data_IF_375198603507
#
_entry.id   IF_375198603507
#
_cell.length_a   1.000
_cell.length_b   1.000
_cell.length_c   1.000
_cell.angle_alpha   90.00
_cell.angle_beta   90.00
_cell.angle_gamma   90.00
#
_symmetry.space_group_name_H-M   'P 1'
#
loop_
_entity.id
_entity.type
_entity.pdbx_description
1 polymer ?
#
# COMPACT_ATOMS: atom_id res chain seq x y z
N UNK A 1 0.48 -17.14 16.40
CA UNK A 1 0.63 -15.66 15.42
C UNK A 1 1.64 -15.87 14.98
N UNK A 2 1.21 -15.28 13.71
CA UNK A 2 2.98 -15.35 12.70
C UNK A 2 2.50 -13.56 12.56
N UNK A 3 3.76 -12.80 12.55
CA UNK A 3 4.44 -11.60 12.35
C UNK A 3 5.00 -11.56 11.45
N UNK A 4 4.76 -11.10 10.21
CA UNK A 4 5.74 -10.66 9.05
C UNK A 4 5.51 -9.23 8.62
N UNK A 5 6.72 -8.66 8.20
CA UNK A 5 6.61 -6.95 7.85
C UNK A 5 6.99 -7.34 6.55
N UNK A 6 6.32 -6.37 5.79
CA UNK A 6 7.04 -6.29 4.03
C UNK A 6 7.55 -5.01 4.05
N UNK A 7 8.90 -5.00 3.98
CA UNK A 7 9.29 -3.06 3.54
C UNK A 7 9.31 -2.78 2.27
N UNK A 8 8.41 -2.58 2.00
CA UNK A 8 8.14 -2.03 0.69
C UNK A 8 6.89 -1.10 0.89
N UNK A 9 7.24 0.09 0.35
CA UNK A 9 5.52 0.86 0.30
C UNK A 9 5.02 0.70 -0.46
N UNK A 10 3.39 0.65 0.85
CA UNK A 10 2.49 0.16 0.09
C UNK A 10 1.88 0.84 -0.60
N UNK A 11 0.99 0.35 -1.65
CA UNK A 11 0.70 0.55 -3.06
C UNK A 11 -1.08 0.30 -3.28
N UNK A 12 -1.84 1.12 -3.12
CA UNK A 12 -3.46 0.82 -3.53
C UNK A 12 -3.54 -0.40 -4.84
N UNK A 13 -4.43 -0.96 -5.53
CA UNK A 13 -4.51 -1.49 -6.50
C UNK A 13 -5.07 -0.52 -7.44
N UNK A 14 -4.95 -0.30 -8.36
CA UNK A 14 -4.97 0.30 -9.26
C UNK A 14 -5.96 -0.79 -10.12
N UNK A 15 -7.09 0.52 -10.69
CA UNK A 15 -8.11 -0.36 -11.79
C UNK A 15 -7.40 -0.66 -12.74
N UNK A 16 -8.15 -1.91 -13.69
CA UNK A 16 -7.72 -2.46 -14.48
C UNK A 16 -7.59 -1.40 -15.81
N UNK A 17 -6.78 -1.19 -16.60
CA UNK A 17 -6.74 -0.67 -17.90
C UNK A 17 -7.24 -0.96 -19.27
N UNK A 18 -8.29 -0.25 -19.86
CA UNK A 18 -8.57 -1.23 -20.75
C UNK A 18 -8.26 -0.31 -22.28
N UNK A 19 -7.83 -1.70 -23.00
CA UNK A 19 -7.56 -1.21 -24.37
C UNK A 19 -8.80 -1.75 -25.76
N UNK A 20 -8.63 -0.93 -26.60
CA UNK A 20 -9.81 -1.39 -27.40
C UNK A 20 -8.95 -2.98 -28.30
N UNK A 21 -8.13 -3.33 -27.95
CA UNK A 21 -7.59 -4.24 -29.15
C UNK A 21 -6.90 -5.14 -27.83
N UNK A 22 -7.06 -5.26 -26.99
CA UNK A 22 -6.45 -6.24 -25.88
C UNK A 22 -7.00 -6.66 -25.25
N UNK A 23 -8.11 -5.85 -24.48
CA UNK A 23 -8.68 -6.14 -23.60
C UNK A 23 -8.46 -5.18 -21.93
N UNK A 24 -8.56 -6.12 -21.10
CA UNK A 24 -8.49 -5.30 -19.93
C UNK A 24 -7.06 -6.08 -19.62
N UNK A 25 -5.96 -5.02 -18.88
CA UNK A 25 -4.36 -5.53 -18.62
C UNK A 25 -4.56 -4.45 -17.63
N UNK A 26 -3.65 -5.37 -16.74
CA UNK A 26 -2.76 -4.40 -14.98
C UNK A 26 -2.21 -3.52 -15.80
N UNK A 27 -1.80 -2.34 -14.50
CA UNK A 27 -0.81 -1.18 -15.00
C UNK A 27 0.34 -1.88 -14.74
N UNK A 28 1.42 -1.52 -15.90
CA UNK A 28 2.80 -2.09 -15.68
C UNK A 28 3.82 -1.54 -14.03
N UNK A 29 3.55 -0.45 -13.82
CA UNK A 29 4.15 -0.64 -12.25
C UNK A 29 3.30 -1.43 -10.77
N UNK A 30 1.78 -1.44 -11.18
CA UNK A 30 1.24 -2.35 -10.19
C UNK A 30 1.83 -4.11 -10.41
N UNK A 31 2.13 -4.51 -11.71
CA UNK A 31 2.38 -5.40 -11.71
C UNK A 31 3.87 -5.62 -10.97
N UNK A 32 4.64 -4.71 -11.21
CA UNK A 32 6.03 -4.86 -11.10
C UNK A 32 5.99 -4.78 -9.29
N UNK A 33 5.31 -4.15 -9.20
CA UNK A 33 5.10 -3.67 -7.45
C UNK A 33 4.56 -5.04 -6.84
N UNK A 34 3.63 -5.50 -7.38
CA UNK A 34 2.69 -7.38 -6.65
C UNK A 34 3.70 -8.34 -7.03
N UNK A 35 4.68 -8.40 -8.07
CA UNK A 35 5.74 -9.21 -8.27
C UNK A 35 6.83 -8.73 -7.09
N UNK A 36 7.14 -7.71 -6.73
CA UNK A 36 8.44 -6.89 -5.77
C UNK A 36 7.78 -8.13 -4.35
N UNK A 37 6.55 -8.14 -4.18
CA UNK A 37 5.81 -8.17 -3.11
C UNK A 37 5.66 -9.25 -2.69
N UNK A 38 5.65 -10.46 -3.74
CA UNK A 38 5.42 -12.16 -3.77
C UNK A 38 6.45 -12.25 -3.71
N UNK A 39 8.10 -11.74 -4.58
CA UNK A 39 8.96 -12.35 -4.32
C UNK A 39 9.61 -12.32 -2.81
N UNK A 40 9.12 -11.15 -2.23
CA UNK A 40 9.55 -11.31 -0.94
C UNK A 40 9.12 -11.92 0.08
N UNK A 41 8.16 -12.19 0.10
CA UNK A 41 7.25 -12.96 1.29
C UNK A 41 7.77 -14.57 0.57
N UNK A 42 8.00 -14.41 -0.70
CA UNK A 42 8.24 -16.14 -0.96
C UNK A 42 10.21 -16.23 0.10
N UNK A 43 10.41 -15.46 -0.72
CA UNK A 43 11.98 -15.46 0.07
C UNK A 43 12.13 -15.36 1.10
N UNK A 44 11.39 -14.96 2.33
CA UNK A 44 11.62 -14.11 3.56
C UNK A 44 10.73 -14.83 4.75
N UNK A 45 9.39 -15.31 4.42
CA UNK A 45 8.52 -16.06 5.01
C UNK A 45 9.17 -17.44 5.30
N UNK A 46 9.46 -17.83 6.50
CA UNK A 46 9.81 -18.82 7.20
C UNK A 46 8.92 -19.50 8.04
N UNK A 47 7.50 -19.11 7.56
CA UNK A 47 6.33 -19.82 8.74
C UNK A 47 5.68 -20.82 8.43
N UNK A 48 4.54 -21.06 9.06
CA UNK A 48 3.78 -22.63 8.38
C UNK A 48 3.05 -22.26 7.17
N UNK A 49 2.77 -23.13 6.42
CA UNK A 49 1.61 -22.80 5.72
C UNK A 49 0.53 -23.05 5.96
N UNK A 50 -0.55 -21.98 5.31
CA UNK A 50 -1.53 -21.98 5.87
C UNK A 50 -2.75 -22.85 4.86
N UNK A 51 -3.16 -24.22 5.11
CA UNK A 51 -4.34 -24.38 4.45
C UNK A 51 -6.03 -24.29 5.00
N UNK A 52 -5.88 -23.90 6.00
CA UNK A 52 -7.27 -23.62 6.73
C UNK A 52 -7.85 -21.98 6.65
N UNK A 53 -8.89 -21.53 7.33
CA UNK A 53 -9.40 -20.51 7.37
C UNK A 53 -8.78 -19.07 8.38
N UNK A 54 -8.01 -18.12 7.89
CA UNK A 54 -7.48 -17.04 8.15
C UNK A 54 -7.90 -16.09 8.97
N UNK A 55 -7.18 -15.38 10.21
CA UNK A 55 -7.77 -14.12 10.45
C UNK A 55 -6.67 -13.49 10.32
N UNK A 56 -6.49 -12.10 9.62
CA UNK A 56 -5.36 -11.50 10.00
C UNK A 56 -5.67 -10.01 9.72
N UNK A 57 -4.45 -9.15 10.74
CA UNK A 57 -4.59 -7.91 11.24
C UNK A 57 -3.89 -7.59 10.00
N UNK A 58 -3.83 -6.44 9.58
CA UNK A 58 -2.67 -5.45 8.39
C UNK A 58 -2.98 -4.26 8.70
N UNK A 59 -1.67 -3.55 9.41
CA UNK A 59 -1.35 -2.79 9.29
C UNK A 59 -0.60 -1.55 8.14
N UNK A 60 -1.20 -0.92 7.42
CA UNK A 60 -0.29 0.03 6.61
C UNK A 60 0.21 1.53 6.83
N UNK A 61 1.39 1.15 6.92
CA UNK A 61 2.72 2.96 7.25
C UNK A 61 2.82 3.52 5.93
N UNK A 62 2.26 4.49 5.54
CA UNK A 62 2.31 5.28 4.73
C UNK A 62 2.40 6.70 4.79
N UNK A 63 3.42 7.25 3.85
CA UNK A 63 3.91 8.51 3.92
C UNK A 63 2.54 9.64 4.01
N UNK A 64 2.76 10.91 4.77
CA UNK A 64 1.83 11.79 5.09
C UNK A 64 2.01 12.49 3.08
N UNK A 65 1.30 12.63 2.19
CA UNK A 65 1.28 13.43 1.26
C UNK A 65 2.24 14.35 1.41
N UNK A 66 3.07 14.71 0.33
CA UNK A 66 4.09 15.62 -0.09
C UNK A 66 3.83 17.24 -0.11
N UNK A 67 2.25 17.26 0.00
CA UNK A 67 1.67 18.36 -0.37
C UNK A 67 1.36 19.13 0.99
N UNK A 68 1.32 18.27 2.00
CA UNK A 68 1.49 18.69 3.49
C UNK A 68 2.77 18.73 3.88
N UNK A 69 3.20 17.34 3.95
CA UNK A 69 4.96 17.00 4.67
C UNK A 69 6.14 18.41 4.00
N UNK A 70 5.57 18.58 2.87
CA UNK A 70 6.82 19.26 2.35
C UNK A 70 6.97 20.89 3.11
N UNK A 71 7.94 21.19 3.30
CA UNK A 71 8.49 21.95 3.98
C UNK A 71 8.17 23.46 3.51
N UNK A 72 7.29 24.81 3.64
CA UNK A 72 6.99 25.45 2.51
C UNK A 72 8.42 26.41 2.79
N UNK A 73 8.29 26.71 1.25
CA UNK A 73 9.35 28.41 0.85
C UNK A 73 8.95 29.77 1.74
N UNK A 74 9.98 30.46 2.31
CA UNK A 74 9.75 31.94 2.97
C UNK A 74 8.30 32.05 2.02
N UNK A 75 8.30 32.47 0.66
CA UNK A 75 7.09 32.88 -0.25
C UNK A 75 6.60 32.79 -0.13
N UNK A 76 6.27 31.16 0.66
CA UNK A 76 4.74 30.51 0.63
C UNK A 76 3.78 31.79 1.28
N UNK A 77 2.63 31.36 1.00
CA UNK A 77 0.96 31.39 1.75
C UNK A 77 1.25 31.32 3.29
N UNK A 78 1.27 32.39 4.06
CA UNK A 78 0.69 32.01 5.48
C UNK A 78 -0.23 30.44 5.80
N UNK A 79 -1.26 30.25 5.12
CA UNK A 79 -2.25 29.04 4.99
C UNK A 79 -1.12 28.15 5.23
N UNK A 80 -0.34 28.10 3.81
CA UNK A 80 0.55 26.95 3.51
C UNK A 80 1.56 26.62 4.84
N UNK A 81 1.93 27.74 5.78
CA UNK A 81 3.22 27.45 6.91
C UNK A 81 2.51 26.89 7.78
N UNK A 82 1.08 27.55 8.25
CA UNK A 82 0.69 26.68 9.28
C UNK A 82 -0.21 25.35 9.19
N UNK A 83 -0.36 25.21 7.95
CA UNK A 83 -0.86 23.67 7.44
C UNK A 83 0.28 23.04 8.03
N UNK A 84 1.92 23.45 7.40
CA UNK A 84 2.57 22.23 7.47
C UNK A 84 3.07 22.42 9.01
N UNK A 85 2.79 23.45 9.85
CA UNK A 85 3.02 23.47 11.58
C UNK A 85 1.88 22.63 11.94
N UNK A 86 0.69 22.44 11.73
CA UNK A 86 -0.29 21.80 12.12
C UNK A 86 0.21 20.26 11.83
N UNK A 87 0.64 19.84 10.81
CA UNK A 87 1.22 18.89 10.51
C UNK A 87 2.48 18.45 11.29
N UNK A 88 3.42 19.07 11.36
CA UNK A 88 4.42 18.96 12.24
C UNK A 88 4.01 18.30 14.21
N UNK A 89 2.90 19.45 14.39
CA UNK A 89 2.19 19.40 15.43
C UNK A 89 0.91 18.21 15.76
N UNK A 90 1.24 17.19 14.50
CA UNK A 90 0.12 16.04 14.28
C UNK A 90 -1.43 16.44 14.42
N UNK A 91 -1.75 17.50 14.28
CA UNK A 91 -2.88 18.29 14.55
C UNK A 91 -3.77 18.35 13.11
N UNK A 92 -3.51 17.68 11.98
CA UNK A 92 -4.09 17.61 11.00
C UNK A 92 -5.23 16.62 11.24
N UNK A 93 -6.10 16.95 10.83
CA UNK A 93 -7.06 16.25 10.56
C UNK A 93 -7.35 15.89 9.00
N UNK A 94 -6.98 14.52 8.87
CA UNK A 94 -7.00 13.30 7.63
C UNK A 94 -8.56 13.26 6.85
N UNK A 95 -8.38 14.48 6.09
CA UNK A 95 -9.71 14.42 5.26
C UNK A 95 -10.10 13.54 4.21
N UNK A 96 -9.65 12.78 3.71
CA UNK A 96 -9.77 12.02 2.63
C UNK A 96 -8.51 10.73 3.66
N UNK A 97 -9.62 9.44 3.57
CA UNK A 97 -9.56 7.91 4.12
C UNK A 97 -8.44 7.37 3.28
N UNK A 98 -7.54 6.77 3.54
CA UNK A 98 -6.79 6.26 2.76
C UNK A 98 -7.33 5.03 1.96
N UNK A 99 -7.07 4.26 0.91
CA UNK A 99 -8.04 3.57 0.17
C UNK A 99 -7.84 2.03 0.78
N UNK A 100 -8.77 1.91 1.58
CA UNK A 100 -7.85 0.53 2.37
C UNK A 100 -7.97 -0.69 1.93
N UNK A 101 -9.15 -0.86 1.30
CA UNK A 101 -9.71 -1.83 0.43
C UNK A 101 -8.91 -2.00 -0.36
N UNK A 102 -8.25 -1.55 -1.59
CA UNK A 102 -7.46 -1.63 -2.38
C UNK A 102 -6.06 -1.82 -1.82
N UNK A 103 -5.62 -1.30 -0.49
CA UNK A 103 -4.57 -1.88 -0.27
C UNK A 103 -4.40 -3.43 0.47
N UNK A 104 -5.44 -3.49 1.08
CA UNK A 104 -5.89 -5.18 1.60
C UNK A 104 -5.83 -5.55 0.17
N UNK A 105 -6.51 -5.59 -0.98
CA UNK A 105 -6.88 -6.50 -1.61
C UNK A 105 -5.56 -6.16 -2.64
N UNK A 106 -4.48 -5.84 -3.40
CA UNK A 106 -3.16 -5.54 -3.65
C UNK A 106 -2.21 -6.51 -2.77
N UNK A 107 -2.39 -6.40 -0.89
CA UNK A 107 -1.35 -7.44 -0.15
C UNK A 107 -2.03 -8.87 -0.43
N UNK A 108 -3.22 -9.49 -0.78
CA UNK A 108 -4.11 -10.49 -0.90
C UNK A 108 -3.55 -11.16 -1.84
N UNK A 109 -3.78 -10.33 -3.35
CA UNK A 109 -3.34 -11.05 -3.98
C UNK A 109 -1.97 -11.42 -4.50
N UNK A 110 -1.01 -10.72 -3.66
CA UNK A 110 0.31 -10.84 -3.85
C UNK A 110 0.36 -12.06 -2.33
N UNK A 111 0.04 -11.96 -1.80
CA UNK A 111 0.44 -13.38 -0.78
C UNK A 111 0.17 -14.52 -1.74
N UNK A 112 -1.11 -14.77 -2.01
CA UNK A 112 -1.87 -15.97 -2.37
C UNK A 112 -1.26 -16.22 -4.40
N UNK A 113 -0.33 -15.84 -4.45
CA UNK A 113 0.39 -15.71 -5.78
C UNK A 113 2.33 -16.39 -5.01
N UNK A 114 2.59 -16.24 -3.21
CA UNK A 114 3.18 -16.37 -2.60
C UNK A 114 3.71 -17.81 -2.27
N UNK A 115 2.87 -18.25 -2.52
CA UNK A 115 2.47 -19.87 -2.25
C UNK A 115 2.77 -20.43 -0.76
N UNK A 116 2.52 -19.33 -0.10
CA UNK A 116 2.18 -19.56 1.77
C UNK A 116 0.99 -19.94 2.32
N UNK A 117 -0.28 -19.63 1.22
CA UNK A 117 -1.65 -20.02 1.65
C UNK A 117 -1.86 -21.08 0.12
N UNK A 118 -3.10 -21.55 0.88
CA UNK A 118 -3.88 -21.83 -0.40
C UNK A 118 -5.35 -21.12 -0.97
N UNK A 119 -5.04 -20.66 -2.15
CA UNK A 119 -6.23 -19.64 -2.57
C UNK A 119 -7.60 -20.88 -3.22
N UNK A 120 -8.53 -20.52 -2.60
CA UNK A 120 -9.49 -21.37 -2.55
C UNK A 120 -10.68 -21.17 -3.32
#
# INVERSE_FOLDING_TARGET
MVKFIIPIEPKPQKRPRFSRWSGAYEDGDMMAWRKQVTDYVKNNYEGPYFDDGLKVDVTFYLKAPELVSKKPSERAKDKTKQKYQDYINELLYVPKKPDLDNLEKAVYDSISKSEVCVDR
#
